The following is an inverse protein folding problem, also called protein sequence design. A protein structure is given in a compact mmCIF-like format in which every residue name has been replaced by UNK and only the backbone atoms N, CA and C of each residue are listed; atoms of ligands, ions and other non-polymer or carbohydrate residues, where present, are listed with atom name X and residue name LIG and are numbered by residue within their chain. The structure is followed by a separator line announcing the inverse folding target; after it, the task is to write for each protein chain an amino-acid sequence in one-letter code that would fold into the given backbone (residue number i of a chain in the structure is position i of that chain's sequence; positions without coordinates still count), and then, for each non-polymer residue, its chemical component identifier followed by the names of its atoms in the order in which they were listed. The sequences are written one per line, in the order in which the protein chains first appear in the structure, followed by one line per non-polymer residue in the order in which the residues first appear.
data_IF_007404825773
#
_entry.id   IF_007404825773
#
_cell.length_a   1.000
_cell.length_b   1.000
_cell.length_c   1.000
_cell.angle_alpha   90.00
_cell.angle_beta   90.00
_cell.angle_gamma   90.00
#
_symmetry.space_group_name_H-M   'P 1'
#
loop_
_entity.id
_entity.type
_entity.pdbx_description
1 polymer ?
#
# COMPACT_ATOMS: atom_id res chain seq x y z
N UNK A 1 -1.90 9.66 -13.88
CA UNK A 1 -2.56 9.05 -13.74
C UNK A 1 -3.83 9.26 -13.13
N UNK A 2 -5.17 9.22 -13.58
CA UNK A 2 -6.52 9.51 -13.02
C UNK A 2 -6.95 8.39 -13.46
N UNK A 3 -7.54 7.80 -12.00
CA UNK A 3 -8.88 6.59 -12.22
C UNK A 3 -10.06 6.88 -11.18
N UNK A 4 -11.25 6.53 -11.53
CA UNK A 4 -12.50 7.67 -11.32
C UNK A 4 -12.46 8.96 -10.43
N UNK A 5 -11.93 9.61 -11.20
CA UNK A 5 -11.69 10.98 -10.70
C UNK A 5 -10.61 11.26 -9.94
N UNK A 6 -9.62 10.22 -9.77
CA UNK A 6 -8.54 10.84 -8.79
C UNK A 6 -7.25 10.75 -9.05
N UNK A 7 -6.60 11.47 -8.87
CA UNK A 7 -5.00 11.47 -9.54
C UNK A 7 -4.54 10.54 -8.42
N UNK A 8 -3.33 9.59 -8.71
CA UNK A 8 -3.03 8.29 -8.12
C UNK A 8 -1.28 9.14 -8.15
N UNK A 9 -1.29 9.19 -6.57
CA UNK A 9 0.06 9.28 -6.28
C UNK A 9 0.74 8.54 -4.95
N UNK A 10 2.04 8.34 -5.63
CA UNK A 10 2.53 7.39 -5.08
C UNK A 10 3.72 8.23 -3.70
N UNK A 11 3.53 7.97 -2.37
CA UNK A 11 4.08 8.85 -1.40
C UNK A 11 5.82 7.75 -1.72
N UNK A 12 6.77 8.81 -1.01
CA UNK A 12 7.99 8.00 -0.85
C UNK A 12 8.36 6.82 -0.15
N UNK A 13 7.29 7.12 0.93
CA UNK A 13 7.36 5.57 2.03
C UNK A 13 6.43 4.47 1.25
N UNK A 14 5.66 4.43 0.43
CA UNK A 14 5.07 3.45 -0.20
C UNK A 14 6.24 2.72 -1.15
N UNK A 15 7.15 3.73 -2.24
CA UNK A 15 8.08 2.96 -2.79
C UNK A 15 9.38 2.05 -1.74
N UNK A 16 9.05 3.32 -0.94
CA UNK A 16 10.26 2.81 -0.23
C UNK A 16 10.41 0.83 0.52
N UNK A 17 8.97 1.09 1.06
CA UNK A 17 8.42 0.18 1.56
C UNK A 17 8.59 -0.84 -0.08
N UNK A 18 7.63 -0.93 -1.14
CA UNK A 18 8.05 -1.74 -1.99
C UNK A 18 9.32 -2.63 -2.09
N UNK A 19 10.57 -1.25 -2.51
CA UNK A 19 11.81 -1.80 -2.55
C UNK A 19 12.30 -2.93 -1.46
N UNK A 20 11.87 -2.63 0.10
CA UNK A 20 12.62 -3.23 0.53
C UNK A 20 11.83 -4.76 0.79
N UNK A 21 10.20 -4.95 0.51
CA UNK A 21 9.57 -5.88 0.20
C UNK A 21 10.49 -6.57 -1.25
N UNK A 22 10.56 -6.11 -2.58
CA UNK A 22 11.59 -6.66 -3.25
C UNK A 22 12.66 -7.00 -2.81
N UNK A 23 13.71 -6.90 -1.84
CA UNK A 23 14.98 -7.22 -1.27
C UNK A 23 14.43 -8.58 -0.85
N UNK A 24 13.74 -8.24 0.04
CA UNK A 24 13.28 -9.39 1.44
C UNK A 24 12.98 -10.87 0.34
N UNK A 25 11.88 -10.69 -0.37
CA UNK A 25 11.24 -11.64 -1.32
C UNK A 25 12.28 -11.87 -2.55
N UNK A 26 13.20 -11.29 -2.64
CA UNK A 26 14.57 -11.92 -3.81
C UNK A 26 15.44 -12.12 -3.07
N UNK A 27 15.78 -12.28 -2.10
CA UNK A 27 16.74 -13.17 -1.14
C UNK A 27 17.19 -14.26 -1.88
N UNK A 28 16.77 -14.96 -2.43
CA UNK A 28 17.10 -16.25 -2.72
C UNK A 28 16.91 -16.60 -4.32
N UNK A 29 16.21 -15.66 -5.17
CA UNK A 29 15.57 -15.74 -6.84
C UNK A 29 15.18 -13.85 -6.44
N UNK A 30 16.10 -13.38 -7.58
CA UNK A 30 15.33 -11.68 -7.92
C UNK A 30 14.46 -11.44 -8.27
N UNK A 31 13.70 -12.80 -9.57
CA UNK A 31 12.71 -12.87 -10.06
C UNK A 31 11.72 -12.86 -8.94
N UNK A 32 11.47 -13.68 -7.78
CA UNK A 32 10.73 -13.40 -7.30
C UNK A 32 10.00 -11.86 -6.20
N UNK A 33 11.41 -11.51 -6.09
CA UNK A 33 11.09 -9.61 -5.55
C UNK A 33 10.41 -9.04 -6.47
N UNK A 34 10.70 -9.36 -8.21
CA UNK A 34 10.38 -8.09 -8.90
C UNK A 34 8.65 -8.69 -9.32
N UNK A 35 8.32 -9.85 -9.25
CA UNK A 35 7.13 -10.35 -9.16
C UNK A 35 6.02 -9.79 -7.68
N UNK A 36 6.73 -9.98 -6.98
CA UNK A 36 6.29 -9.65 -5.87
C UNK A 36 5.44 -7.97 -6.13
N UNK A 37 6.57 -7.25 -6.18
CA UNK A 37 6.28 -5.86 -6.57
C UNK A 37 5.24 -5.30 -7.71
N UNK A 38 5.42 -6.60 -9.00
CA UNK A 38 4.37 -6.47 -9.87
C UNK A 38 2.79 -6.38 -9.16
N UNK A 39 2.69 -8.01 -8.30
CA UNK A 39 1.89 -7.71 -7.76
C UNK A 39 0.83 -6.91 -7.04
N UNK A 40 1.87 -6.13 -6.37
CA UNK A 40 1.19 -5.12 -5.40
C UNK A 40 1.05 -3.98 -6.02
N UNK A 41 1.67 -3.62 -7.09
CA UNK A 41 1.39 -2.40 -8.22
C UNK A 41 0.15 -2.77 -8.33
N UNK A 42 -0.36 -3.53 -9.19
CA UNK A 42 -0.95 -4.35 -10.23
C UNK A 42 -2.85 -4.24 -9.08
N UNK A 43 -2.52 -4.65 -7.92
CA UNK A 43 -3.44 -4.81 -6.88
C UNK A 43 -4.21 -3.34 -6.65
N UNK A 44 -2.62 -2.07 -6.51
CA UNK A 44 -3.43 -0.95 -5.74
C UNK A 44 -3.60 -0.11 -7.20
N UNK A 45 -3.28 -0.67 -8.39
CA UNK A 45 -3.91 0.25 -9.80
C UNK A 45 -5.25 -0.41 -10.22
N UNK A 46 -5.38 -1.59 -9.99
CA UNK A 46 -6.66 -2.60 -10.44
C UNK A 46 -7.36 -3.08 -10.10
N UNK A 47 -7.39 -2.55 -8.29
CA UNK A 47 -8.57 -3.30 -7.27
C UNK A 47 -8.73 -1.98 -6.47
N UNK A 48 -7.74 -1.66 -6.08
CA UNK A 48 -7.83 -0.28 -5.33
C UNK A 48 -8.53 0.81 -5.67
N UNK A 49 -7.70 1.49 -6.88
CA UNK A 49 -7.28 2.84 -7.36
C UNK A 49 -9.12 3.01 -8.00
N UNK A 50 -9.98 1.41 -8.62
CA UNK A 50 -11.37 1.69 -9.16
C UNK A 50 -12.01 1.99 -8.34
N UNK A 51 -11.91 1.29 -6.64
CA UNK A 51 -13.28 1.34 -5.88
C UNK A 51 -12.52 1.81 -4.88
N UNK A 52 -11.56 2.76 -4.34
CA UNK A 52 -11.27 2.95 -2.55
C UNK A 52 -12.21 2.68 -1.81
N UNK A 53 -13.22 3.05 -1.63
CA UNK A 53 -13.92 3.78 -0.33
C UNK A 53 -14.40 1.87 -0.38
N UNK A 54 -14.06 0.47 -1.01
CA UNK A 54 -14.89 -0.42 -1.02
C UNK A 54 -13.87 -1.36 0.33
N UNK A 55 -12.37 -0.59 0.81
CA UNK A 55 -11.89 -1.62 1.87
C UNK A 55 -11.71 -0.38 2.86
N UNK A 56 -11.80 -1.35 3.75
CA UNK A 56 -12.03 -0.52 5.48
C UNK A 56 -11.29 0.35 5.84
N UNK A 57 -11.52 1.27 6.71
CA UNK A 57 -11.22 2.56 7.20
C UNK A 57 -9.87 1.87 8.46
N UNK A 58 -8.87 2.49 8.09
CA UNK A 58 -7.69 2.00 9.05
C UNK A 58 -7.42 3.25 10.03
N UNK A 59 -7.20 3.12 11.15
CA UNK A 59 -6.80 4.18 12.23
C UNK A 59 -5.70 3.40 13.14
N UNK A 60 -4.75 4.67 12.72
CA UNK A 60 -3.49 4.73 13.65
C UNK A 60 -3.80 5.27 14.67
N UNK A 61 -3.14 5.27 15.44
CA UNK A 61 -3.11 5.42 17.46
C UNK A 61 -2.50 6.66 17.33
N UNK A 62 -1.70 6.61 16.62
CA UNK A 62 -0.51 8.23 16.30
C UNK A 62 -0.97 8.88 15.51
N UNK A 63 -2.07 8.76 14.56
CA UNK A 63 -2.56 10.18 13.79
C UNK A 63 -4.30 9.46 13.59
N UNK A 64 -5.22 9.41 14.20
CA UNK A 64 -6.44 8.90 14.40
C UNK A 64 -7.43 9.69 13.66
N UNK A 65 -6.75 10.84 13.13
CA UNK A 65 -7.67 11.70 11.98
C UNK A 65 -7.30 11.59 10.69
N UNK A 66 -6.33 10.78 10.49
CA UNK A 66 -5.78 10.39 8.68
C UNK A 66 -7.13 10.07 8.27
N UNK A 67 -7.57 9.70 7.08
CA UNK A 67 -8.47 9.48 6.16
C UNK A 67 -7.66 8.36 5.83
N UNK A 68 -7.22 7.07 6.55
CA UNK A 68 -6.64 6.00 5.90
C UNK A 68 -7.73 4.53 5.37
N UNK A 69 -7.14 3.92 5.05
CA UNK A 69 -7.89 3.48 4.53
C UNK A 69 -6.37 1.96 3.95
N UNK A 70 -7.12 0.53 4.40
CA UNK A 70 -5.98 -0.31 4.26
C UNK A 70 -7.15 -1.48 3.31
N UNK A 71 -6.13 -2.32 2.34
CA UNK A 71 -6.65 -3.14 1.42
C UNK A 71 -5.71 -4.44 1.74
N UNK A 72 -6.06 -5.58 1.98
CA UNK A 72 -4.98 -6.75 1.90
C UNK A 72 -5.34 -7.83 0.70
N UNK A 73 -4.22 -7.95 0.18
CA UNK A 73 -3.53 -8.73 -0.94
C UNK A 73 -3.28 -10.09 -0.50
N UNK A 74 -4.60 -11.14 -0.87
CA UNK A 74 -3.91 -12.77 -0.64
C UNK A 74 -3.71 -12.75 1.12
N UNK A 75 -4.00 -11.85 1.99
CA UNK A 75 -3.86 -12.57 3.21
C UNK A 75 -2.28 -11.59 3.40
N UNK A 76 -1.71 -11.74 2.92
CA UNK A 76 -0.40 -11.95 3.08
C UNK A 76 0.56 -10.66 2.85
N UNK A 77 0.05 -9.38 2.08
CA UNK A 77 0.33 -8.37 2.17
C UNK A 77 -0.51 -7.23 2.20
N UNK A 78 -0.33 -5.99 2.94
CA UNK A 78 -1.83 -4.79 3.02
C UNK A 78 -0.92 -3.69 2.69
N UNK A 79 -1.98 -2.88 1.65
CA UNK A 79 -1.57 -1.34 0.95
C UNK A 79 -2.54 -0.51 2.34
N UNK A 80 -1.49 0.51 2.37
CA UNK A 80 -2.03 1.49 3.22
C UNK A 80 -2.28 2.72 2.20
N UNK A 81 -3.39 3.39 1.96
CA UNK A 81 -3.64 4.84 1.13
C UNK A 81 -4.67 5.71 2.07
N UNK A 82 -4.59 6.69 1.20
CA UNK A 82 -5.46 7.40 1.89
C UNK A 82 -6.17 8.18 0.85
N UNK A 83 -7.54 8.79 0.56
CA UNK A 83 -8.72 8.61 0.07
C UNK A 83 -8.78 10.22 0.13
N UNK A 84 -8.68 11.11 -0.86
CA UNK A 84 -9.19 12.54 -0.83
C UNK A 84 -10.12 12.18 -1.95
N UNK A 85 -10.58 13.75 -2.02
CA UNK A 85 -11.54 14.07 -3.53
C UNK A 85 -11.25 13.99 -4.70
N UNK A 86 -10.16 14.42 -4.56
CA UNK A 86 -9.10 14.79 -5.95
C UNK A 86 -7.79 13.94 -6.32
N UNK A 87 -7.58 13.26 -5.37
CA UNK A 87 -6.35 12.27 -4.93
C UNK A 87 -6.60 10.78 -4.48
N UNK A 88 -5.79 9.80 -4.90
CA UNK A 88 -6.01 8.71 -3.64
C UNK A 88 -4.04 8.30 -3.32
N UNK A 89 -3.91 8.59 -2.44
CA UNK A 89 -2.41 8.28 -2.15
C UNK A 89 -1.93 7.61 -1.52
N UNK A 90 -1.50 6.35 -2.23
CA UNK A 90 -0.61 5.22 -1.69
C UNK A 90 0.38 5.77 -0.75
N UNK A 91 0.33 5.54 0.19
CA UNK A 91 1.28 5.96 1.88
C UNK A 91 2.30 4.14 2.02
N UNK A 92 2.11 3.29 2.27
CA UNK A 92 2.93 2.59 2.67
C UNK A 92 2.29 0.95 2.09
N UNK A 93 3.38 -0.42 2.49
CA UNK A 93 2.99 -1.57 1.92
C UNK A 93 3.48 -2.96 3.13
N UNK A 94 3.36 -3.10 3.70
CA UNK A 94 3.85 -4.65 4.27
C UNK A 94 3.58 -5.58 3.93
N UNK A 95 4.25 -6.55 4.98
CA UNK A 95 3.79 -8.07 5.05
C UNK A 95 3.31 -8.47 6.41
N UNK A 96 1.97 -9.05 5.91
CA UNK A 96 1.15 -9.16 7.14
C UNK A 96 1.46 -10.17 8.59
N UNK A 97 2.44 -10.54 7.61
CA UNK A 97 3.30 -11.65 8.72
C UNK A 97 4.45 -11.08 9.68
N UNK A 98 4.72 -9.85 9.36
CA UNK A 98 5.36 -8.87 10.40
C UNK A 98 5.18 -8.57 11.68
N UNK A 99 5.82 -8.08 12.14
CA UNK A 99 5.32 -7.32 13.73
C UNK A 99 4.88 -5.63 13.98
N UNK A 100 3.73 -5.60 13.45
CA UNK A 100 2.62 -4.48 12.69
C UNK A 100 2.95 -3.52 14.43
N UNK A 101 3.36 -3.79 15.57
CA UNK A 101 4.03 -2.54 16.61
C UNK A 101 4.56 -1.61 16.42
N UNK A 102 5.51 -1.85 15.79
CA UNK A 102 6.42 -0.91 14.91
C UNK A 102 6.40 -0.40 14.13
N UNK A 103 5.15 -0.21 13.12
CA UNK A 103 4.92 0.22 11.73
C UNK A 103 4.26 1.45 12.12
N UNK A 104 5.93 2.71 11.71
CA UNK A 104 5.52 4.08 11.81
C UNK A 104 5.70 4.17 10.15
N UNK A 105 4.02 5.17 10.14
CA UNK A 105 3.84 5.40 8.30
C UNK A 105 4.43 6.69 8.41
N UNK A 106 4.23 7.81 6.73
CA UNK A 106 5.25 8.73 6.72
C UNK A 106 3.84 9.73 6.86
N UNK A 107 4.35 10.41 7.45
CA UNK A 107 3.57 12.14 7.39
C UNK A 107 3.25 12.92 6.28
#
# INVERSE_FOLDING_TARGET
MIVGGRELVLHQGFVQALLELEKWAGQHDARKGRALVKRIIDFAYDVIAPFPLSFPAYTLPTAPTRPLRRAVLNRQYAVVYEVFETELVFVYAYSTHRNLGLLELPE
#
